data_IF_612813536512
#
_entry.id   IF_612813536512
#
_cell.length_a   1.000
_cell.length_b   1.000
_cell.length_c   1.000
_cell.angle_alpha   90.00
_cell.angle_beta   90.00
_cell.angle_gamma   90.00
#
_symmetry.space_group_name_H-M   'P 1'
#
loop_
_entity.id
_entity.type
_entity.pdbx_description
1 polymer ?
#
# COMPACT_ATOMS: atom_id res chain seq x y z
N UNK A 1 -0.92 6.48 57.04
CA UNK A 1 -1.59 6.92 56.22
C UNK A 1 -0.76 7.06 55.43
N UNK A 2 -0.80 5.72 54.31
CA UNK A 2 -0.35 5.15 53.38
C UNK A 2 0.10 5.96 51.95
N UNK A 3 0.86 6.53 51.50
CA UNK A 3 0.75 7.51 50.36
C UNK A 3 0.73 6.27 48.88
N UNK A 4 0.06 6.08 48.31
CA UNK A 4 -0.02 5.09 47.17
C UNK A 4 1.25 4.94 45.90
N UNK A 5 1.44 3.92 45.63
CA UNK A 5 2.95 3.81 44.68
C UNK A 5 2.42 4.43 43.63
N UNK A 6 3.43 5.16 42.98
CA UNK A 6 3.49 5.65 41.77
C UNK A 6 3.20 4.39 40.41
N UNK A 7 1.80 4.71 39.38
CA UNK A 7 2.05 3.64 38.46
C UNK A 7 3.64 3.42 37.81
N UNK A 8 3.72 2.19 37.85
CA UNK A 8 4.76 1.31 36.92
C UNK A 8 4.12 1.34 35.77
N UNK A 9 5.39 2.25 34.91
CA UNK A 9 5.10 2.71 33.76
C UNK A 9 5.84 1.12 33.22
N UNK A 10 4.71 0.62 32.63
CA UNK A 10 5.10 -0.72 31.61
C UNK A 10 5.49 -0.03 30.22
N UNK A 11 6.64 -0.32 30.42
CA UNK A 11 7.46 0.26 28.80
C UNK A 11 7.05 -0.87 27.92
N UNK A 12 6.94 -0.08 26.76
CA UNK A 12 6.23 -1.45 25.64
C UNK A 12 7.59 -2.36 25.28
N UNK A 13 7.52 -3.79 24.76
CA UNK A 13 8.59 -4.24 24.85
C UNK A 13 9.65 -3.63 24.23
N UNK A 14 8.96 -3.21 22.45
CA UNK A 14 10.40 -2.25 22.03
C UNK A 14 11.08 -1.25 23.09
N UNK A 15 10.46 -0.58 23.54
CA UNK A 15 11.09 0.53 24.40
C UNK A 15 11.75 -0.04 25.43
N UNK A 16 11.94 -1.35 26.05
CA UNK A 16 12.60 -2.35 26.90
C UNK A 16 14.13 -2.98 25.99
N UNK A 17 14.03 -3.17 24.50
CA UNK A 17 15.02 -3.59 23.45
C UNK A 17 16.06 -2.32 23.44
N UNK A 18 14.99 -1.00 23.23
CA UNK A 18 16.04 0.25 22.78
C UNK A 18 17.13 0.56 23.98
N UNK A 19 16.57 0.29 25.01
CA UNK A 19 17.25 0.90 26.63
C UNK A 19 18.67 -0.18 26.67
N UNK A 20 17.98 -1.30 26.16
CA UNK A 20 19.21 -2.43 26.64
C UNK A 20 20.20 -2.62 25.03
N UNK A 21 20.20 -1.50 24.44
CA UNK A 21 20.86 -1.65 23.57
C UNK A 21 21.49 -2.80 21.96
N UNK A 22 19.76 -3.34 22.61
CA UNK A 22 19.52 -4.93 21.19
C UNK A 22 19.34 -4.39 20.13
N UNK A 23 18.53 -2.93 19.64
CA UNK A 23 18.09 -2.34 18.91
C UNK A 23 18.96 -0.69 18.52
N UNK A 24 18.85 -0.33 17.07
CA UNK A 24 19.41 1.28 17.02
C UNK A 24 18.05 1.67 16.52
N UNK A 25 18.37 2.91 16.97
CA UNK A 25 17.68 4.18 17.31
C UNK A 25 17.10 3.98 15.98
N UNK A 26 17.04 4.16 14.67
CA UNK A 26 17.03 4.09 13.57
C UNK A 26 15.89 2.91 13.32
N UNK A 27 16.16 1.55 13.47
CA UNK A 27 14.97 0.36 14.03
C UNK A 27 14.01 0.76 14.51
N UNK A 28 14.17 1.14 15.65
CA UNK A 28 12.83 1.55 16.39
C UNK A 28 12.04 2.19 15.74
N UNK A 29 12.17 3.69 15.07
CA UNK A 29 11.68 4.26 14.56
C UNK A 29 11.05 4.10 13.12
N UNK A 30 11.75 3.39 12.47
CA UNK A 30 11.36 2.42 11.12
C UNK A 30 9.79 1.54 12.16
N UNK A 31 10.18 0.83 12.84
CA UNK A 31 9.34 -0.10 13.87
C UNK A 31 8.00 0.64 14.11
N UNK A 32 8.30 1.47 14.99
CA UNK A 32 6.83 2.72 15.32
C UNK A 32 6.45 3.08 13.43
N UNK A 33 7.33 3.41 13.17
CA UNK A 33 6.41 4.13 11.67
C UNK A 33 5.69 3.09 10.97
N UNK A 34 6.17 1.54 10.73
CA UNK A 34 5.79 0.65 10.31
C UNK A 34 4.02 0.81 11.23
N UNK A 35 4.15 0.36 12.32
CA UNK A 35 3.03 0.18 13.50
C UNK A 35 2.01 1.39 13.13
N UNK A 36 2.34 2.36 13.19
CA UNK A 36 1.60 3.63 13.21
C UNK A 36 0.75 3.65 11.35
N UNK A 37 1.83 2.84 10.34
CA UNK A 37 1.21 2.85 9.09
C UNK A 37 0.02 1.74 8.95
N UNK A 38 0.52 0.29 9.38
CA UNK A 38 -0.55 0.09 9.80
C UNK A 38 -2.16 -0.23 10.34
N UNK A 39 -1.88 0.19 11.87
CA UNK A 39 -3.16 0.72 12.42
C UNK A 39 -3.88 1.79 11.69
N UNK A 40 -3.19 2.80 11.07
CA UNK A 40 -3.45 3.93 9.88
C UNK A 40 -4.70 2.83 9.06
N UNK A 41 -3.78 1.90 8.28
CA UNK A 41 -4.68 1.16 6.96
C UNK A 41 -5.72 0.11 7.33
N UNK A 42 -5.84 -0.52 8.47
CA UNK A 42 -6.14 -1.44 9.13
C UNK A 42 -7.72 -0.61 9.50
N UNK A 43 -7.86 0.82 10.52
CA UNK A 43 -8.59 1.28 10.28
C UNK A 43 -9.84 1.99 9.37
N UNK A 44 -8.84 2.85 8.40
CA UNK A 44 -9.73 2.97 6.83
C UNK A 44 -10.40 1.64 6.32
N UNK A 45 -9.80 0.47 6.39
CA UNK A 45 -10.22 -1.06 6.02
C UNK A 45 -11.52 -0.55 6.80
N UNK A 46 -11.44 -0.99 8.19
CA UNK A 46 -12.50 -1.15 9.22
C UNK A 46 -13.59 -0.11 8.88
N UNK A 47 -13.94 1.33 8.65
CA UNK A 47 -14.48 2.29 8.17
C UNK A 47 -15.39 2.06 7.00
N UNK A 48 -14.29 1.60 6.23
CA UNK A 48 -15.24 1.16 4.79
C UNK A 48 -15.89 0.35 4.36
N UNK A 49 -15.32 -0.96 5.80
CA UNK A 49 -16.33 -2.08 5.44
C UNK A 49 -18.09 -1.45 6.62
N UNK A 50 -17.26 -1.12 7.69
CA UNK A 50 -18.81 -0.32 7.97
C UNK A 50 -19.64 0.42 7.25
N UNK A 51 -19.19 0.95 6.56
CA UNK A 51 -20.15 2.30 5.29
C UNK A 51 -20.42 1.11 4.20
N UNK A 52 -19.38 0.26 3.59
CA UNK A 52 -20.72 -0.19 3.10
C UNK A 52 -21.63 -1.69 3.87
N UNK A 53 -21.69 -2.40 4.49
CA UNK A 53 -22.20 -2.37 5.62
C UNK A 53 -23.74 -2.05 5.56
N UNK A 54 -23.92 -0.80 6.13
CA UNK A 54 -24.56 -0.10 6.47
C UNK A 54 -25.44 0.62 4.86
N UNK A 55 -24.75 0.87 4.39
CA UNK A 55 -25.44 1.22 2.87
C UNK A 55 -26.28 0.16 2.32
N UNK A 56 -25.55 -1.48 2.65
CA UNK A 56 -26.28 -3.00 2.11
C UNK A 56 -27.54 -3.37 2.91
N UNK A 57 -27.21 -2.45 4.27
CA UNK A 57 -28.11 -2.70 5.13
C UNK A 57 -29.61 -2.02 4.75
N UNK A 58 -29.02 -0.51 4.07
CA UNK A 58 -30.42 0.78 3.94
C UNK A 58 -30.81 -0.15 2.37
N UNK A 59 -30.20 -0.15 1.36
CA UNK A 59 -30.48 -0.82 0.39
C UNK A 59 -31.81 -2.47 0.83
N UNK A 60 -31.19 -3.02 1.75
CA UNK A 60 -31.93 -4.03 2.02
C UNK A 60 -33.47 -4.01 2.37
N UNK A 61 -33.22 -2.26 3.50
CA UNK A 61 -34.79 -2.50 3.94
C UNK A 61 -35.76 -1.47 3.03
N UNK A 62 -35.16 -1.16 1.73
CA UNK A 62 -35.85 -0.65 0.91
C UNK A 62 -36.51 -1.01 0.32
N UNK A 63 -36.86 -2.06 0.22
CA UNK A 63 -38.25 -2.92 -0.22
C UNK A 63 -37.67 -2.71 -1.63
N UNK A 64 -36.65 -2.62 -2.65
CA UNK A 64 -36.15 -2.24 -3.66
C UNK A 64 -36.08 -3.72 -4.60
N UNK A 65 -36.53 -4.02 -5.80
CA UNK A 65 -36.04 -5.67 -6.14
C UNK A 65 -34.41 -5.50 -6.27
N UNK A 66 -34.41 -6.97 -6.05
CA UNK A 66 -32.48 -7.18 -6.23
C UNK A 66 -31.74 -6.85 -7.34
N UNK A 67 -32.36 -7.04 -8.33
CA UNK A 67 -31.73 -6.18 -9.31
C UNK A 67 -31.45 -4.47 -9.61
N UNK A 68 -32.35 -4.23 -9.14
CA UNK A 68 -32.46 -2.43 -8.96
C UNK A 68 -31.17 -1.72 -7.70
N UNK A 69 -30.92 -3.26 -6.73
CA UNK A 69 -29.70 -2.77 -5.84
C UNK A 69 -28.38 -2.92 -5.99
N UNK A 70 -28.66 -4.01 -7.18
CA UNK A 70 -27.09 -3.72 -7.75
C UNK A 70 -26.69 -2.88 -8.49
N UNK A 71 -27.72 -2.31 -9.31
CA UNK A 71 -27.57 -1.61 -10.42
C UNK A 71 -27.15 -0.19 -9.37
N UNK A 72 -27.66 -0.24 -8.62
CA UNK A 72 -27.38 1.37 -7.40
C UNK A 72 -26.36 1.04 -7.09
N UNK A 73 -25.75 -0.20 -6.69
CA UNK A 73 -24.31 -0.59 -5.92
C UNK A 73 -23.01 0.04 -7.50
N UNK A 74 -23.91 -0.76 -8.52
CA UNK A 74 -23.08 -0.66 -9.52
C UNK A 74 -22.70 0.83 -10.05
N UNK A 75 -23.56 1.91 -10.03
CA UNK A 75 -23.05 3.18 -10.31
C UNK A 75 -22.59 4.21 -9.29
N UNK A 76 -22.78 3.72 -8.16
CA UNK A 76 -21.97 3.91 -6.91
C UNK A 76 -20.45 3.96 -6.96
N UNK A 77 -20.14 2.62 -7.29
CA UNK A 77 -18.36 2.34 -7.89
C UNK A 77 -18.07 3.28 -9.26
N UNK A 78 -19.29 3.09 -9.95
CA UNK A 78 -18.49 3.73 -11.02
C UNK A 78 -18.30 5.47 -11.17
N UNK A 79 -19.24 6.05 -10.03
CA UNK A 79 -19.22 7.40 -9.96
C UNK A 79 -17.90 7.52 -9.33
N UNK A 80 -17.62 6.78 -8.11
CA UNK A 80 -16.44 7.02 -7.42
C UNK A 80 -15.01 6.96 -8.48
N UNK A 81 -15.13 5.56 -9.03
CA UNK A 81 -14.10 5.46 -9.97
C UNK A 81 -13.76 6.74 -11.09
N UNK A 82 -14.62 7.51 -11.18
CA UNK A 82 -14.73 8.67 -12.15
C UNK A 82 -14.61 9.39 -11.80
N UNK A 83 -14.72 9.94 -10.07
CA UNK A 83 -13.90 10.70 -9.60
C UNK A 83 -12.32 10.74 -9.18
N UNK A 84 -11.99 9.54 -8.82
CA UNK A 84 -10.54 9.44 -8.95
C UNK A 84 -10.12 9.19 -10.14
N UNK A 85 -10.45 9.12 -11.33
CA UNK A 85 -9.95 9.37 -12.20
C UNK A 85 -9.48 10.94 -12.59
N UNK A 86 -10.87 11.50 -12.91
CA UNK A 86 -10.78 13.24 -12.61
C UNK A 86 -9.52 13.74 -11.93
N UNK A 87 -9.14 13.53 -10.84
CA UNK A 87 -8.34 13.40 -9.67
C UNK A 87 -7.13 13.05 -10.54
N UNK A 88 -6.65 11.89 -11.21
CA UNK A 88 -5.64 11.28 -11.78
C UNK A 88 -5.35 12.32 -13.30
N UNK A 89 -6.10 12.92 -13.82
CA UNK A 89 -6.10 13.83 -14.89
C UNK A 89 -4.93 15.50 -14.51
N UNK A 90 -5.11 15.47 -13.45
CA UNK A 90 -4.54 16.58 -13.01
C UNK A 90 -2.67 16.84 -12.12
N UNK A 91 -2.45 15.68 -11.97
CA UNK A 91 -1.48 15.54 -11.30
C UNK A 91 -0.34 15.79 -12.16
N UNK A 92 0.92 16.09 -11.88
CA UNK A 92 1.81 16.30 -12.49
C UNK A 92 3.33 16.36 -11.18
N UNK A 93 4.48 15.80 -12.11
CA UNK A 93 5.87 15.54 -11.26
C UNK A 93 6.09 16.82 -10.30
N UNK A 94 5.37 17.80 -10.34
CA UNK A 94 5.92 19.25 -9.48
C UNK A 94 5.14 19.17 -8.55
N UNK A 95 4.04 18.02 -8.09
CA UNK A 95 2.83 17.84 -7.20
C UNK A 95 3.89 17.18 -6.10
N UNK A 96 5.12 16.72 -6.37
CA UNK A 96 5.82 15.64 -5.26
C UNK A 96 7.23 16.11 -5.45
N UNK A 97 7.52 16.16 -4.51
CA UNK A 97 9.06 16.22 -3.50
C UNK A 97 9.85 15.04 -3.39
N UNK A 98 10.83 14.74 -4.41
CA UNK A 98 11.55 13.50 -4.05
C UNK A 98 12.58 13.47 -3.00
N UNK A 99 12.07 12.81 -2.10
CA UNK A 99 13.21 12.87 -0.92
C UNK A 99 14.83 11.94 -1.10
N UNK A 100 14.56 10.53 -1.77
CA UNK A 100 15.28 9.76 -2.09
C UNK A 100 15.10 8.66 -3.42
N UNK A 101 16.43 8.24 -3.57
CA UNK A 101 15.84 7.26 -4.28
C UNK A 101 15.90 5.69 -3.65
N UNK A 102 14.45 5.00 -3.97
CA UNK A 102 14.69 3.27 -2.92
C UNK A 102 15.09 2.16 -3.97
N UNK A 103 15.37 2.51 -5.13
CA UNK A 103 15.00 1.50 -6.23
C UNK A 103 15.37 1.49 -7.50
N UNK A 104 16.44 0.74 -8.25
CA UNK A 104 16.49 1.11 -9.48
C UNK A 104 16.70 -0.58 -10.26
N UNK A 105 15.99 0.37 -11.22
CA UNK A 105 15.44 -1.15 -12.44
C UNK A 105 15.84 -1.16 -13.85
N UNK A 106 15.53 -1.95 -14.70
CA UNK A 106 15.68 -2.01 -15.79
C UNK A 106 14.76 -1.21 -17.14
N UNK A 107 13.58 -0.25 -15.68
CA UNK A 107 13.19 0.55 -16.94
C UNK A 107 13.07 2.21 -16.30
N UNK A 108 13.29 1.96 -14.62
CA UNK A 108 13.25 3.37 -14.46
C UNK A 108 13.88 3.07 -12.99
N UNK A 109 13.41 4.24 -12.01
CA UNK A 109 13.60 4.57 -10.88
C UNK A 109 12.77 4.66 -10.19
N UNK A 110 12.19 4.07 -8.20
CA UNK A 110 11.87 4.39 -7.41
C UNK A 110 11.76 5.14 -6.74
N UNK A 111 11.45 6.36 -6.12
CA UNK A 111 11.68 7.64 -5.37
C UNK A 111 10.48 7.42 -4.15
N UNK A 112 10.91 7.88 -2.91
CA UNK A 112 10.63 7.97 -1.82
C UNK A 112 9.93 9.59 -2.12
N UNK A 113 8.76 10.12 -1.96
CA UNK A 113 8.36 11.24 -2.75
C UNK A 113 7.13 11.61 -1.35
N UNK A 114 7.24 13.07 -1.42
CA UNK A 114 6.35 13.80 -0.47
C UNK A 114 5.24 14.38 -1.17
N UNK A 115 4.20 14.16 -1.13
CA UNK A 115 3.32 15.17 -1.69
C UNK A 115 2.96 16.54 -1.08
N UNK A 116 3.41 17.72 -1.83
CA UNK A 116 3.51 19.00 -1.58
C UNK A 116 1.91 19.51 -0.72
N UNK A 117 0.73 18.65 -1.47
CA UNK A 117 -0.57 19.43 -1.17
C UNK A 117 -0.55 19.00 0.37
N UNK A 118 -0.60 17.48 0.54
CA UNK A 118 -0.80 16.66 1.89
C UNK A 118 0.55 16.63 3.02
N UNK A 119 1.50 16.92 2.11
CA UNK A 119 2.74 16.15 3.54
C UNK A 119 2.62 14.30 3.16
N UNK A 120 2.12 13.63 2.61
CA UNK A 120 1.89 12.30 2.58
C UNK A 120 3.25 12.01 2.16
N UNK A 121 4.19 10.99 2.44
CA UNK A 121 4.32 10.25 2.00
C UNK A 121 3.96 9.14 0.81
N UNK A 122 4.77 8.98 -0.06
CA UNK A 122 4.60 8.28 -1.14
C UNK A 122 5.76 7.69 -2.01
N UNK A 123 5.44 6.40 -2.45
CA UNK A 123 6.40 5.98 -3.56
C UNK A 123 6.21 5.82 -5.16
N UNK A 124 6.83 6.60 -5.86
CA UNK A 124 6.68 7.34 -7.22
C UNK A 124 7.68 5.95 -8.09
N UNK A 125 7.26 5.27 -9.01
CA UNK A 125 8.00 4.62 -9.91
C UNK A 125 8.34 5.58 -10.96
N UNK A 126 9.24 6.01 -11.26
CA UNK A 126 9.34 6.69 -12.66
C UNK A 126 9.68 5.77 -13.87
N UNK A 127 9.35 6.15 -15.14
CA UNK A 127 9.44 5.00 -16.44
C UNK A 127 9.51 5.89 -17.20
N UNK A 128 11.11 5.15 -18.18
CA UNK A 128 11.27 5.71 -19.45
C UNK A 128 10.53 5.08 -20.52
N UNK A 129 9.40 5.87 -21.19
CA UNK A 129 8.97 5.01 -22.45
C UNK A 129 9.67 5.09 -23.57
N UNK A 130 10.83 5.64 -23.68
CA UNK A 130 11.82 5.10 -24.47
C UNK A 130 12.52 3.77 -24.07
N UNK A 131 12.49 3.42 -23.17
CA UNK A 131 12.96 2.23 -22.83
C UNK A 131 11.93 0.89 -23.00
N UNK A 132 10.67 1.36 -22.41
CA UNK A 132 9.67 0.61 -22.62
C UNK A 132 9.45 0.29 -24.18
N UNK A 133 9.02 1.29 -24.87
CA UNK A 133 9.13 0.92 -26.38
C UNK A 133 10.29 -0.19 -27.25
N UNK A 134 12.04 -0.08 -26.73
CA UNK A 134 12.98 -0.61 -27.28
C UNK A 134 12.50 -1.93 -26.54
N UNK A 135 12.24 -2.26 -25.56
CA UNK A 135 11.97 -3.82 -25.06
C UNK A 135 10.92 -3.99 -25.07
N UNK A 136 9.83 -3.96 -25.83
CA UNK A 136 8.53 -4.01 -26.18
C UNK A 136 7.49 -4.33 -24.38
N UNK A 137 7.82 -3.47 -23.84
CA UNK A 137 7.63 -4.07 -22.40
C UNK A 137 6.05 -3.20 -21.88
N UNK A 138 5.26 -2.35 -23.32
CA UNK A 138 4.69 -1.15 -23.02
C UNK A 138 3.63 -1.88 -22.51
N UNK A 139 2.89 -3.08 -23.42
CA UNK A 139 1.68 -3.67 -22.90
C UNK A 139 1.62 -4.21 -21.20
N UNK A 140 2.59 -4.94 -21.03
CA UNK A 140 3.40 -4.94 -19.49
C UNK A 140 3.22 -3.97 -18.68
N UNK A 141 3.85 -3.50 -18.77
CA UNK A 141 3.35 -1.57 -17.97
C UNK A 141 2.28 -1.19 -18.00
N UNK A 142 1.43 -1.23 -18.77
CA UNK A 142 -0.17 -0.76 -18.89
C UNK A 142 -0.95 -1.67 -18.48
N UNK A 143 -0.99 -3.31 -18.61
CA UNK A 143 -1.46 -4.59 -17.58
C UNK A 143 -0.80 -4.03 -16.31
N UNK A 144 0.23 -4.18 -15.45
CA UNK A 144 0.17 -3.41 -14.63
C UNK A 144 -0.44 -2.30 -13.64
N UNK A 145 -0.66 -1.24 -14.03
CA UNK A 145 -1.08 -0.50 -14.30
C UNK A 145 -2.67 -0.33 -14.48
N UNK A 146 -3.23 -1.17 -14.99
CA UNK A 146 -4.56 -1.72 -14.92
C UNK A 146 -5.10 -2.35 -14.13
N UNK A 147 -4.26 -3.50 -13.69
CA UNK A 147 -4.63 -3.99 -12.90
C UNK A 147 -4.26 -3.38 -11.46
N UNK A 148 -3.34 -2.74 -10.96
CA UNK A 148 -3.48 -1.89 -9.52
C UNK A 148 -4.20 -1.04 -9.67
N UNK A 149 -4.76 -0.40 -10.65
CA UNK A 149 -5.98 0.62 -10.54
C UNK A 149 -6.90 -0.56 -9.95
N UNK A 150 -7.36 -1.34 -10.51
CA UNK A 150 -8.90 -1.89 -10.13
C UNK A 150 -8.63 -2.72 -9.17
N UNK A 151 -7.11 -2.96 -8.40
CA UNK A 151 -7.50 -3.91 -7.11
C UNK A 151 -8.07 -2.82 -6.12
N UNK A 152 -8.53 -3.34 -4.91
CA UNK A 152 -8.94 -3.16 -3.93
C UNK A 152 -8.71 -4.39 -2.56
N UNK A 153 -7.49 -4.85 -2.63
CA UNK A 153 -7.41 -5.68 -1.53
C UNK A 153 -6.39 -4.94 -0.67
N UNK A 154 -6.00 -5.28 0.62
CA UNK A 154 -5.14 -4.58 1.94
C UNK A 154 -3.94 -5.67 1.94
N UNK A 155 -3.96 -6.49 0.56
CA UNK A 155 -2.56 -7.04 1.10
C UNK A 155 -1.59 -6.95 -0.50
N UNK A 156 -1.71 -5.93 -1.63
CA UNK A 156 -1.48 -5.67 -2.28
C UNK A 156 -1.09 -3.45 -2.17
N UNK A 157 -0.20 -3.54 -2.70
CA UNK A 157 0.21 -1.58 -2.51
C UNK A 157 -0.75 -1.42 -3.63
N UNK A 158 -1.64 -0.20 -2.91
CA UNK A 158 -2.42 0.29 -3.73
C UNK A 158 -1.66 1.59 -4.52
N UNK A 159 -1.82 1.83 -5.69
CA UNK A 159 -1.80 2.75 -6.59
C UNK A 159 -3.03 4.01 -6.35
N UNK A 160 -2.34 4.94 -5.81
CA UNK A 160 -3.02 6.57 -5.86
C UNK A 160 -2.97 7.08 -7.12
N UNK A 161 -2.17 7.30 -7.52
CA UNK A 161 -2.76 7.97 -9.22
C UNK A 161 -1.35 7.33 -10.22
N UNK A 162 -1.61 7.85 -11.35
CA UNK A 162 -0.64 7.46 -12.36
C UNK A 162 -0.72 8.61 -13.68
N UNK A 163 0.13 9.14 -13.69
CA UNK A 163 0.23 10.12 -15.49
C UNK A 163 1.73 9.70 -15.76
N UNK A 164 0.99 10.85 -17.05
CA UNK A 164 2.64 10.79 -17.59
C UNK A 164 2.53 12.29 -17.96
N UNK A 165 4.11 12.63 -18.33
CA UNK A 165 4.63 14.01 -18.58
C UNK A 165 6.06 13.47 -19.42
N UNK A 166 5.98 14.41 -20.29
CA UNK A 166 7.47 14.89 -21.25
C UNK A 166 7.73 13.01 -21.23
N UNK A 167 9.21 12.26 -21.34
CA UNK A 167 8.99 11.23 -21.64
C UNK A 167 9.47 9.68 -20.57
N UNK A 168 8.62 10.33 -19.10
CA UNK A 168 8.06 9.78 -18.03
C UNK A 168 6.81 9.12 -17.89
N UNK A 169 6.73 8.04 -17.45
CA UNK A 169 5.57 7.26 -16.68
C UNK A 169 5.95 7.37 -15.57
N UNK A 170 4.56 8.10 -14.90
CA UNK A 170 4.78 8.25 -13.59
C UNK A 170 3.81 7.04 -12.94
N UNK A 171 4.16 6.09 -11.81
CA UNK A 171 2.95 5.35 -11.32
C UNK A 171 3.41 6.13 -9.26
N UNK A 172 2.27 6.74 -9.31
CA UNK A 172 2.05 6.57 -7.22
C UNK A 172 1.90 6.01 -6.69
N UNK A 173 2.38 5.06 -5.87
CA UNK A 173 1.55 4.19 -4.81
C UNK A 173 1.94 4.19 -3.59
N UNK A 174 1.15 3.65 -2.65
CA UNK A 174 1.62 4.22 -0.97
C UNK A 174 3.28 3.33 -0.99
N UNK A 175 3.65 4.33 -0.36
CA UNK A 175 4.91 4.17 0.74
C UNK A 175 4.98 2.63 2.03
N UNK A 176 5.51 1.92 1.60
CA UNK A 176 6.33 0.99 2.55
C UNK A 176 7.24 0.95 2.83
N UNK A 177 7.03 1.59 4.21
CA UNK A 177 8.56 1.66 5.26
C UNK A 177 8.78 0.66 5.76
N UNK A 178 9.09 -0.33 5.42
CA UNK A 178 9.26 -2.01 6.11
C UNK A 178 10.10 -2.70 5.48
N UNK A 179 10.76 -1.96 4.28
CA UNK A 179 11.48 -2.46 3.26
C UNK A 179 10.80 -3.77 2.42
N UNK A 180 11.76 -4.57 2.17
CA UNK A 180 11.45 -5.91 1.76
C UNK A 180 12.14 -7.03 2.38
N UNK A 181 11.62 -8.28 1.85
CA UNK A 181 11.86 -9.36 2.50
C UNK A 181 12.70 -9.67 2.33
N UNK A 182 13.92 -9.72 1.23
CA UNK A 182 15.10 -9.95 1.02
C UNK A 182 16.41 -8.93 1.71
N UNK A 183 16.09 -7.96 2.58
CA UNK A 183 16.52 -7.05 3.18
C UNK A 183 16.34 -7.60 4.76
N UNK A 184 14.82 -7.92 4.99
CA UNK A 184 15.25 -8.70 6.56
C UNK A 184 15.78 -10.03 6.71
N UNK A 185 15.75 -10.69 5.08
CA UNK A 185 16.32 -11.87 5.26
C UNK A 185 17.87 -11.68 5.67
N UNK A 186 18.39 -10.00 4.72
CA UNK A 186 19.77 -10.34 5.12
C UNK A 186 20.26 -9.63 6.77
N UNK A 187 18.83 -8.52 7.11
CA UNK A 187 19.53 -8.62 8.13
C UNK A 187 19.90 -9.60 9.62
N UNK A 188 18.73 -10.26 9.41
CA UNK A 188 17.79 -11.26 10.21
C UNK A 188 18.77 -13.14 9.97
N UNK A 189 19.23 -12.91 9.13
CA UNK A 189 19.58 -14.39 8.58
C UNK A 189 19.08 -15.62 8.55
N UNK A 190 18.19 -16.06 9.90
CA UNK A 190 16.99 -17.02 10.11
C UNK A 190 15.67 -15.77 10.57
N UNK A 191 14.88 -16.45 10.21
CA UNK A 191 13.22 -16.00 10.86
C UNK A 191 12.77 -17.39 11.83
N UNK A 192 12.22 -16.58 12.48
CA UNK A 192 11.61 -17.47 13.32
C UNK A 192 10.35 -18.41 13.10
N UNK A 193 9.75 -19.54 13.38
CA UNK A 193 9.13 -19.98 12.64
C UNK A 193 7.74 -19.36 13.09
N UNK A 194 7.11 -18.30 13.95
CA UNK A 194 6.31 -17.05 13.77
C UNK A 194 6.43 -16.04 12.42
N UNK A 195 7.54 -15.88 12.67
CA UNK A 195 7.52 -14.55 11.35
C UNK A 195 7.33 -15.28 10.44
N UNK A 196 7.77 -16.29 10.10
CA UNK A 196 8.19 -17.38 8.59
C UNK A 196 6.10 -17.43 8.29
N UNK A 197 5.44 -18.15 9.09
CA UNK A 197 4.57 -18.41 9.05
C UNK A 197 3.28 -17.02 8.84
N UNK A 198 3.61 -15.47 9.63
CA UNK A 198 3.15 -14.36 9.47
C UNK A 198 2.89 -13.71 7.93
N UNK A 199 4.49 -14.24 7.58
CA UNK A 199 5.16 -13.70 6.16
C UNK A 199 4.44 -14.26 4.82
N UNK A 200 4.08 -16.15 5.21
CA UNK A 200 3.54 -16.79 4.18
C UNK A 200 2.23 -16.11 4.04
N UNK A 201 1.62 -16.39 5.25
CA UNK A 201 0.13 -16.10 5.23
C UNK A 201 0.08 -14.73 4.59
N UNK A 202 1.08 -14.03 4.84
CA UNK A 202 0.46 -12.35 3.74
C UNK A 202 0.33 -13.10 2.54
N UNK A 203 2.03 -13.73 1.99
CA UNK A 203 2.04 -13.66 0.85
C UNK A 203 0.53 -14.80 0.13
N UNK A 204 0.17 -15.85 0.73
CA UNK A 204 -1.06 -16.48 -0.04
C UNK A 204 -1.96 -15.09 0.00
N UNK A 205 -2.29 -14.70 0.99
CA UNK A 205 -3.83 -13.34 1.00
C UNK A 205 -3.69 -12.47 -0.24
N UNK A 206 -2.28 -12.37 -0.85
CA UNK A 206 -1.65 -11.45 -1.66
C UNK A 206 -1.83 -12.23 -3.19
N UNK A 207 -1.72 -13.63 -3.21
CA UNK A 207 -1.81 -14.16 -4.08
C UNK A 207 -3.13 -14.47 -4.82
N UNK A 208 -3.97 -14.97 -3.34
CA UNK A 208 -5.33 -14.96 -3.62
C UNK A 208 -6.44 -13.75 -4.13
N UNK A 209 -5.71 -12.56 -3.63
CA UNK A 209 -6.43 -11.27 -4.27
C UNK A 209 -5.78 -11.10 -5.46
N UNK A 210 -4.73 -11.33 -6.14
CA UNK A 210 -4.76 -11.24 -7.37
C UNK A 210 -5.53 -12.27 -8.44
N UNK A 211 -5.48 -13.76 -7.71
CA UNK A 211 -6.46 -14.29 -8.36
C UNK A 211 -7.95 -13.97 -8.69
N UNK A 212 -8.37 -13.78 -7.84
CA UNK A 212 -9.72 -13.02 -7.22
C UNK A 212 -9.70 -11.94 -8.68
N UNK A 213 -8.90 -11.43 -9.23
CA UNK A 213 -9.29 -10.48 -10.11
C UNK A 213 -8.84 -11.40 -11.58
N UNK A 214 -8.85 -12.88 -11.79
CA UNK A 214 -8.26 -13.50 -13.05
C UNK A 214 -6.83 -13.08 -13.50
N UNK A 215 -5.78 -12.70 -12.59
CA UNK A 215 -4.66 -12.14 -12.68
C UNK A 215 -3.36 -13.44 -12.35
N UNK A 216 -2.27 -13.34 -12.91
CA UNK A 216 -1.16 -14.55 -12.61
C UNK A 216 -0.27 -13.71 -11.88
N UNK A 217 0.26 -13.30 -11.31
CA UNK A 217 1.76 -12.75 -10.26
C UNK A 217 2.82 -13.25 -10.75
N UNK A 218 3.50 -13.47 -12.06
CA UNK A 218 4.59 -14.15 -12.62
C UNK A 218 5.71 -14.16 -12.08
N UNK A 219 5.95 -13.43 -11.10
CA UNK A 219 7.31 -12.75 -10.63
C UNK A 219 7.17 -13.09 -8.45
N UNK A 220 7.48 -14.02 -8.36
CA UNK A 220 7.37 -14.54 -6.93
C UNK A 220 8.52 -13.35 -5.82
N UNK A 221 9.61 -13.10 -6.39
CA UNK A 221 10.38 -12.09 -5.53
C UNK A 221 10.05 -10.78 -5.65
N UNK A 222 9.07 -9.95 -6.28
CA UNK A 222 8.16 -8.79 -6.18
C UNK A 222 7.00 -8.49 -5.28
N UNK A 223 6.55 -9.49 -4.20
CA UNK A 223 5.55 -9.40 -3.19
C UNK A 223 6.43 -8.21 -2.70
N UNK A 224 6.30 -7.36 -2.16
CA UNK A 224 6.40 -6.23 -1.41
C UNK A 224 5.64 -6.27 0.07
N UNK A 225 5.83 -6.33 0.91
CA UNK A 225 4.86 -6.24 2.46
C UNK A 225 4.71 -4.98 3.12
#
# INVERSE_FOLDING_TARGET
MSIGNPSTIINSPLEVLLTENKISQLTYERVISAKKYIERKYNVIKLKRVENNILHEKLNQSGLPEKKRLEIISEIREKEKKIIQKKLKKMSASNYESLAIIGRGAFGEVHVCREIKTGEIVAIKKIRKDILQQKKQIKHTMDEQDFLSKVNSPWIVKLKASFQEGDFLYLVMEYLPGGDLMGLFVAKDVLTEDEARFYICKMILSIDSIHELNCIHRDKNKIMF
#
